data_IF_840370580911
#
_entry.id   IF_840370580911
#
_cell.length_a   1.000
_cell.length_b   1.000
_cell.length_c   1.000
_cell.angle_alpha   90.00
_cell.angle_beta   90.00
_cell.angle_gamma   90.00
#
_symmetry.space_group_name_H-M   'P 1'
#
loop_
_entity.id
_entity.type
_entity.pdbx_description
1 polymer ?
#
# COMPACT_ATOMS: atom_id res chain seq x y z
N UNK A 1 -12.53 -0.60 7.69
CA UNK A 1 -11.63 -1.21 6.53
C UNK A 1 -11.74 0.02 5.39
N UNK A 2 -10.32 0.13 5.11
CA UNK A 2 -9.72 1.42 3.53
C UNK A 2 -10.16 0.12 2.91
N UNK A 3 -10.41 1.39 1.95
CA UNK A 3 -10.96 0.29 -0.29
C UNK A 3 -9.59 -0.38 -0.38
N UNK A 4 -10.10 -1.73 -0.22
CA UNK A 4 -9.28 -2.94 -1.14
C UNK A 4 -8.58 -2.20 -1.98
N UNK A 5 -9.22 -1.46 -2.70
CA UNK A 5 -8.25 -0.61 -4.46
C UNK A 5 -8.64 0.55 -4.67
N UNK A 6 -7.36 1.25 -4.67
CA UNK A 6 -6.87 2.26 -4.84
C UNK A 6 -6.51 2.92 -6.07
N UNK A 7 -7.18 4.11 -6.69
CA UNK A 7 -6.85 4.29 -8.21
C UNK A 7 -6.57 5.80 -8.29
N UNK A 8 -5.17 6.28 -8.88
CA UNK A 8 -5.37 7.65 -8.95
C UNK A 8 -4.37 7.71 -10.40
N UNK A 9 -4.65 9.32 -10.66
CA UNK A 9 -4.57 9.70 -12.01
C UNK A 9 -4.85 9.11 -12.92
N UNK A 10 -4.35 9.19 -14.52
CA UNK A 10 -4.94 8.78 -15.75
C UNK A 10 -4.37 6.88 -16.12
N UNK A 11 -4.56 6.17 -14.94
CA UNK A 11 -4.25 4.39 -14.91
C UNK A 11 -3.44 3.97 -13.86
N UNK A 12 -3.19 4.54 -12.62
CA UNK A 12 -2.94 3.92 -11.80
C UNK A 12 -4.01 3.13 -11.24
N UNK A 13 -3.46 1.71 -10.90
CA UNK A 13 -4.39 0.76 -9.98
C UNK A 13 -4.06 0.07 -9.36
N UNK A 14 -4.34 0.20 -8.23
CA UNK A 14 -3.60 -0.67 -6.70
C UNK A 14 -4.87 -1.68 -5.91
N UNK A 15 -4.61 -3.00 -5.99
CA UNK A 15 -5.38 -3.99 -5.45
C UNK A 15 -4.76 -4.42 -4.16
N UNK A 16 -5.20 -4.34 -3.07
CA UNK A 16 -4.52 -5.12 -1.59
C UNK A 16 -5.34 -6.59 -1.78
N UNK A 17 -4.51 -7.20 -1.45
CA UNK A 17 -5.16 -8.70 -1.72
C UNK A 17 -4.54 -9.38 -0.46
N UNK A 18 -5.08 -10.60 0.42
CA UNK A 18 -4.86 -11.42 1.25
C UNK A 18 -5.15 -12.56 0.67
N UNK A 19 -3.62 -13.35 0.59
CA UNK A 19 -3.55 -14.92 0.85
C UNK A 19 -4.35 -15.60 1.84
N UNK A 20 -5.25 -16.19 1.89
CA UNK A 20 -5.98 -16.85 3.89
C UNK A 20 -5.10 -18.08 3.50
N UNK A 21 -4.76 -18.81 2.37
CA UNK A 21 -4.24 -20.24 1.89
C UNK A 21 -3.27 -20.95 2.58
N UNK A 22 -2.34 -19.81 2.43
CA UNK A 22 -0.69 -20.15 2.96
C UNK A 22 0.04 -19.65 3.87
N UNK A 23 -1.21 -18.64 4.69
CA UNK A 23 -0.71 -18.10 6.06
C UNK A 23 -0.55 -16.39 5.66
N UNK A 24 -0.90 -15.40 6.29
CA UNK A 24 -1.18 -13.81 5.78
C UNK A 24 0.35 -13.36 5.40
N UNK A 25 0.24 -13.34 4.24
CA UNK A 25 0.70 -12.78 2.54
C UNK A 25 0.12 -11.94 2.33
N UNK A 26 0.29 -10.80 2.40
CA UNK A 26 -0.19 -9.43 2.03
C UNK A 26 0.49 -8.84 0.31
N UNK A 27 -0.21 -9.37 -0.20
CA UNK A 27 0.31 -8.26 -1.48
C UNK A 27 -0.14 -7.49 -2.03
N UNK A 28 0.04 -6.20 -2.74
CA UNK A 28 -0.42 -4.93 -3.49
C UNK A 28 -0.57 -5.73 -5.17
N UNK A 29 -1.29 -5.42 -5.77
CA UNK A 29 -1.25 -5.77 -7.40
C UNK A 29 -1.61 -4.22 -7.73
N UNK A 30 -0.31 -3.83 -8.36
CA UNK A 30 -0.24 -2.25 -9.34
C UNK A 30 -0.76 -2.69 -10.68
N UNK A 31 -1.31 -1.83 -11.07
CA UNK A 31 -1.32 -2.00 -12.49
C UNK A 31 -0.76 -0.22 -13.13
N UNK A 32 -0.15 -0.19 -14.39
CA UNK A 32 0.03 0.66 -14.82
C UNK A 32 -0.16 0.37 -16.14
N UNK A 33 -1.00 1.03 -16.98
CA UNK A 33 -1.16 1.16 -18.50
C UNK A 33 -1.27 -0.53 -18.89
N UNK A 34 -0.05 -1.00 -19.65
CA UNK A 34 0.05 -2.29 -19.82
C UNK A 34 0.58 -3.33 -19.01
N UNK A 35 1.56 -2.49 -17.80
CA UNK A 35 2.29 -3.29 -16.88
C UNK A 35 1.33 -3.81 -15.75
N UNK A 36 1.64 -4.87 -15.16
CA UNK A 36 0.95 -5.62 -13.93
C UNK A 36 1.91 -6.00 -12.82
N UNK A 37 2.28 -5.56 -11.75
CA UNK A 37 3.22 -6.19 -11.05
C UNK A 37 2.46 -6.49 -9.34
N UNK A 38 3.23 -7.40 -8.88
CA UNK A 38 2.43 -7.71 -7.52
C UNK A 38 3.74 -7.16 -6.59
N UNK A 39 3.03 -6.83 -5.20
CA UNK A 39 4.20 -6.18 -4.34
C UNK A 39 4.14 -6.58 -2.74
N UNK A 40 5.06 -7.58 -2.27
CA UNK A 40 4.70 -7.58 -0.86
C UNK A 40 5.09 -6.21 0.15
N UNK A 41 5.22 -5.37 -0.08
CA UNK A 41 5.96 -4.20 0.49
C UNK A 41 6.15 -2.78 -0.17
N UNK A 42 5.37 -1.87 0.96
CA UNK A 42 5.17 -0.74 0.55
C UNK A 42 6.24 0.31 -0.15
N UNK A 43 7.75 -0.32 0.30
CA UNK A 43 8.84 0.61 -0.24
C UNK A 43 9.36 0.02 -1.71
N UNK A 44 8.65 -0.96 -2.01
CA UNK A 44 9.08 -1.18 -3.11
C UNK A 44 8.00 -1.20 -4.31
N UNK A 45 6.27 -0.77 -3.87
CA UNK A 45 5.76 -0.38 -4.54
C UNK A 45 5.88 1.05 -4.70
N UNK A 46 6.33 2.02 -3.97
CA UNK A 46 6.53 3.38 -4.07
C UNK A 46 7.62 3.66 -4.42
N UNK A 47 8.81 2.92 -4.82
CA UNK A 47 9.88 3.06 -5.68
C UNK A 47 9.48 2.99 -7.07
N UNK A 48 8.80 1.28 -7.29
CA UNK A 48 7.82 1.56 -8.36
C UNK A 48 7.40 2.46 -9.22
N UNK A 49 6.12 3.13 -8.52
CA UNK A 49 5.57 4.07 -8.69
C UNK A 49 6.02 5.13 -9.42
N UNK A 50 7.15 5.00 -8.76
CA UNK A 50 8.35 6.48 -8.89
C UNK A 50 7.10 7.83 -8.86
N UNK A 51 6.06 8.07 -7.69
CA UNK A 51 5.81 8.70 -7.74
C UNK A 51 6.67 10.21 -6.22
N UNK A 52 6.77 11.72 -6.79
CA UNK A 52 7.46 12.35 -6.12
C UNK A 52 6.42 11.90 -4.67
N UNK A 53 6.82 13.11 -3.30
CA UNK A 53 6.34 13.25 -1.86
C UNK A 53 5.44 14.16 -2.33
N UNK A 54 5.84 15.20 -3.47
CA UNK A 54 4.94 16.55 -3.58
C UNK A 54 3.73 16.27 -4.30
N UNK A 55 3.46 15.12 -5.16
CA UNK A 55 2.47 15.28 -5.64
C UNK A 55 0.98 14.51 -4.74
N UNK A 56 0.21 15.37 -4.92
CA UNK A 56 -0.90 14.72 -4.39
C UNK A 56 -1.37 13.32 -4.75
N UNK A 57 -1.71 12.30 -5.96
CA UNK A 57 -1.49 11.51 -6.09
C UNK A 57 -0.45 10.49 -5.16
N UNK A 58 0.62 11.14 -4.67
CA UNK A 58 1.80 10.80 -3.98
C UNK A 58 1.56 10.73 -2.34
N UNK A 59 0.84 11.66 -2.14
CA UNK A 59 0.19 11.82 -0.50
C UNK A 59 -0.47 10.71 -0.31
N UNK A 60 -1.80 10.48 -1.05
CA UNK A 60 -3.24 10.05 -1.12
C UNK A 60 -2.52 8.63 -1.22
N UNK A 61 -1.92 7.89 -2.11
CA UNK A 61 -1.12 7.10 -1.88
C UNK A 61 -0.59 6.02 -0.75
N UNK A 62 0.67 6.99 0.00
CA UNK A 62 1.27 6.80 0.71
C UNK A 62 0.24 7.07 2.03
N UNK A 63 -0.82 7.70 2.24
CA UNK A 63 -1.51 7.56 3.52
C UNK A 63 -2.88 6.34 3.45
N UNK A 64 -2.74 5.66 2.31
CA UNK A 64 -3.87 4.68 1.92
C UNK A 64 -3.04 3.35 2.49
N UNK A 65 -1.28 3.26 1.94
CA UNK A 65 -0.59 2.09 2.28
C UNK A 65 -0.25 2.54 3.60
N UNK A 66 -0.39 3.28 4.54
CA UNK A 66 -0.15 3.29 6.50
C UNK A 66 -1.71 2.60 6.61
N UNK A 67 -2.69 3.21 6.08
CA UNK A 67 -4.06 2.84 7.02
C UNK A 67 -4.02 0.84 6.69
N UNK A 68 -3.50 0.28 5.59
CA UNK A 68 -3.27 -0.87 5.28
C UNK A 68 -2.10 -1.42 6.04
N UNK A 69 -0.74 -1.42 6.39
CA UNK A 69 0.07 -1.31 7.14
C UNK A 69 -0.05 -1.51 8.74
N UNK A 70 -0.83 -0.56 9.30
CA UNK A 70 -1.46 -0.61 10.52
C UNK A 70 -2.80 -1.59 10.90
N UNK A 71 -3.35 -1.76 9.92
CA UNK A 71 -4.62 -2.80 9.46
C UNK A 71 -3.82 -4.08 9.35
N UNK A 72 -3.00 -4.69 8.61
CA UNK A 72 -2.19 -6.12 8.67
C UNK A 72 -1.11 -6.11 9.76
N UNK A 73 -0.73 -5.32 10.33
CA UNK A 73 0.38 -5.40 11.57
C UNK A 73 -0.25 -5.03 13.10
N UNK A 74 -1.18 -5.68 13.65
CA UNK A 74 -1.42 -5.09 14.41
C UNK A 74 -0.67 -5.18 15.87
N UNK A 75 0.57 -5.02 15.63
CA UNK A 75 1.82 -5.13 16.74
C UNK A 75 2.66 -4.20 16.77
N UNK A 76 2.58 -3.04 16.74
CA UNK A 76 3.15 -1.63 16.56
C UNK A 76 2.63 -0.78 16.96
N UNK A 77 1.59 -0.53 18.51
CA UNK A 77 1.10 0.82 19.17
C UNK A 77 1.10 1.13 20.45
N UNK A 78 2.43 0.10 20.97
CA UNK A 78 2.98 0.45 22.34
C UNK A 78 3.77 0.42 22.57
N UNK A 79 4.74 1.57 22.73
CA UNK A 79 5.62 2.74 23.42
C UNK A 79 5.81 3.76 22.76
N UNK A 80 5.85 4.63 23.31
CA UNK A 80 6.05 6.10 23.43
C UNK A 80 5.45 7.15 24.55
N UNK A 81 5.26 6.70 25.94
CA UNK A 81 5.39 7.49 27.27
C UNK A 81 6.29 8.18 27.34
N UNK A 82 6.58 9.61 27.18
CA UNK A 82 7.64 10.16 28.36
C UNK A 82 7.55 10.22 29.21
N UNK A 83 8.16 9.77 30.41
CA UNK A 83 8.31 10.66 31.80
C UNK A 83 8.50 11.37 32.07
#
# INVERSE_FOLDING_TARGET
MPESTFTAGAGLYIEHRTNRKEGPKVYYVVRSGHSSMLFTDKAALLKWVKWPKSTPSGVLLREWLDEWEQADNPVVSVTEAPS
#
